data_IF_842761264585
#
_entry.id   IF_842761264585
#
_cell.length_a   1.000
_cell.length_b   1.000
_cell.length_c   1.000
_cell.angle_alpha   90.00
_cell.angle_beta   90.00
_cell.angle_gamma   90.00
#
_symmetry.space_group_name_H-M   'P 1'
#
loop_
_entity.id
_entity.type
_entity.pdbx_description
1 polymer ?
#
# COMPACT_ATOMS: atom_id res chain seq x y z
N UNK A 1 45.12 45.07 -8.51
CA UNK A 1 45.08 43.84 -7.59
C UNK A 1 43.38 43.67 -7.47
N UNK A 2 42.98 43.05 -7.33
CA UNK A 2 41.04 42.89 -7.33
C UNK A 2 41.30 41.79 -6.66
N UNK A 3 40.53 41.60 -5.99
CA UNK A 3 40.74 39.58 -5.37
C UNK A 3 38.86 39.26 -5.91
N UNK A 4 39.09 38.17 -6.13
CA UNK A 4 38.10 37.15 -6.82
C UNK A 4 36.95 36.82 -5.80
N UNK A 5 35.78 36.78 -5.77
CA UNK A 5 35.00 35.84 -4.60
C UNK A 5 35.49 34.46 -4.54
N UNK A 6 35.97 33.57 -3.80
CA UNK A 6 35.33 32.12 -3.86
C UNK A 6 34.07 31.84 -3.39
N UNK A 7 33.67 31.32 -4.35
CA UNK A 7 31.75 30.98 -4.71
C UNK A 7 31.77 29.47 -3.64
N UNK A 8 31.46 29.24 -2.36
CA UNK A 8 31.64 28.15 -1.75
C UNK A 8 30.34 27.78 -1.68
N UNK A 9 30.29 26.12 -3.07
CA UNK A 9 29.52 25.72 -3.30
C UNK A 9 29.41 24.46 -2.05
N UNK A 10 28.27 25.03 -1.07
CA UNK A 10 27.15 24.28 -0.65
C UNK A 10 26.82 22.85 -0.84
N UNK A 11 27.09 21.76 -0.58
CA UNK A 11 26.47 20.73 -1.26
C UNK A 11 25.58 20.01 -0.22
N UNK A 12 24.37 20.49 -0.62
CA UNK A 12 23.17 19.96 0.09
C UNK A 12 23.05 18.84 -0.30
N UNK A 13 23.61 17.44 0.46
CA UNK A 13 23.56 16.20 1.02
C UNK A 13 22.18 16.31 1.09
N UNK A 14 20.95 15.92 0.24
CA UNK A 14 19.74 15.68 0.44
C UNK A 14 19.82 14.12 0.74
N UNK A 15 19.58 13.37 1.99
CA UNK A 15 19.24 12.48 2.72
C UNK A 15 18.30 11.93 2.55
N UNK A 16 18.09 11.24 0.97
CA UNK A 16 16.61 10.74 1.13
C UNK A 16 16.51 9.59 2.43
N UNK A 17 16.14 9.34 3.14
CA UNK A 17 15.20 8.68 3.96
C UNK A 17 14.07 7.72 3.57
N UNK A 18 14.84 6.18 2.60
CA UNK A 18 13.65 5.70 2.54
C UNK A 18 12.88 5.38 4.01
N UNK A 19 11.56 5.50 2.84
CA UNK A 19 10.24 5.38 4.11
C UNK A 19 10.17 3.67 3.86
N UNK A 20 11.13 3.17 4.57
CA UNK A 20 11.00 1.70 5.22
C UNK A 20 9.30 1.42 5.15
N UNK A 21 9.03 -0.19 5.11
CA UNK A 21 7.54 -0.18 5.27
C UNK A 21 7.85 -0.63 6.78
N UNK A 22 6.63 0.47 6.93
CA UNK A 22 6.29 0.49 9.01
C UNK A 22 5.52 -0.90 9.53
N UNK A 23 6.28 -0.83 10.59
CA UNK A 23 5.74 -2.29 11.62
C UNK A 23 4.57 -1.67 12.55
N UNK A 24 3.40 -2.50 12.53
CA UNK A 24 2.23 -1.97 13.12
C UNK A 24 2.44 -3.34 14.29
N UNK A 25 2.31 -2.46 15.39
CA UNK A 25 2.54 -3.55 16.23
C UNK A 25 0.90 -4.30 16.71
N UNK A 26 0.54 -5.31 16.94
CA UNK A 26 -0.26 -5.91 17.31
C UNK A 26 -0.59 -6.09 19.43
N UNK A 27 -1.08 -5.07 19.42
CA UNK A 27 -1.33 -5.26 21.10
C UNK A 27 -2.23 -7.06 21.71
N UNK A 28 -1.44 -7.88 22.47
CA UNK A 28 -2.61 -9.17 22.68
C UNK A 28 -3.32 -8.26 23.88
N UNK A 29 -4.27 -8.92 24.07
CA UNK A 29 -5.34 -8.70 25.15
C UNK A 29 -6.01 -9.93 25.27
N UNK A 30 -6.38 -10.21 26.97
CA UNK A 30 -6.82 -11.33 27.30
C UNK A 30 -8.17 -11.73 27.35
N UNK A 31 -9.19 -10.59 26.86
CA UNK A 31 -10.83 -10.50 26.13
C UNK A 31 -10.75 -10.20 24.65
N UNK A 32 -11.96 -10.61 24.33
CA UNK A 32 -11.80 -10.72 22.79
C UNK A 32 -11.77 -8.43 22.78
N UNK A 33 -11.14 -8.02 21.69
CA UNK A 33 -10.72 -6.79 20.92
C UNK A 33 -12.21 -6.30 21.41
N UNK A 34 -11.99 -4.59 21.50
CA UNK A 34 -13.44 -4.05 21.86
C UNK A 34 -13.47 -3.43 20.34
N UNK A 35 -15.11 -3.66 20.14
CA UNK A 35 -15.72 -3.47 18.74
C UNK A 35 -16.38 -1.74 18.77
N UNK A 36 -16.32 -1.72 19.69
CA UNK A 36 -16.69 -0.07 19.75
C UNK A 36 -15.09 0.87 19.14
N UNK A 37 -15.30 1.41 17.87
CA UNK A 37 -14.36 2.63 17.69
C UNK A 37 -13.74 3.26 18.43
N UNK A 38 -14.68 3.63 19.51
CA UNK A 38 -14.28 5.12 20.31
C UNK A 38 -13.99 4.18 21.75
N UNK A 39 -14.02 3.37 22.00
CA UNK A 39 -13.51 2.50 23.13
C UNK A 39 -12.09 2.63 23.92
N UNK A 40 -11.81 3.30 25.03
CA UNK A 40 -10.83 3.24 25.42
C UNK A 40 -9.59 3.08 25.14
N UNK A 41 -10.28 1.64 25.01
CA UNK A 41 -8.49 0.47 24.92
C UNK A 41 -7.84 0.55 23.72
N UNK A 42 -8.99 1.74 22.57
CA UNK A 42 -8.11 1.94 21.14
C UNK A 42 -6.84 2.68 21.11
N UNK A 43 -7.68 4.02 22.35
CA UNK A 43 -7.00 4.97 22.21
C UNK A 43 -5.84 5.35 23.09
N UNK A 44 -5.20 4.18 23.90
CA UNK A 44 -4.24 3.77 24.81
C UNK A 44 -3.18 3.21 23.98
N UNK A 45 -3.60 2.98 23.21
CA UNK A 45 -2.24 2.50 21.65
C UNK A 45 -1.71 3.62 20.96
N UNK A 46 -0.46 3.55 20.82
CA UNK A 46 0.44 4.49 19.51
C UNK A 46 -0.49 3.86 18.38
N UNK A 47 -0.30 5.20 17.72
CA UNK A 47 -1.44 4.75 15.94
C UNK A 47 0.19 4.36 15.04
N UNK A 48 0.06 3.62 14.33
CA UNK A 48 1.27 3.79 13.54
C UNK A 48 0.47 4.69 12.23
N UNK A 49 0.90 5.87 12.18
CA UNK A 49 0.14 6.46 10.69
C UNK A 49 1.26 5.91 9.26
N UNK A 50 0.30 5.78 8.66
CA UNK A 50 0.47 5.63 7.31
C UNK A 50 0.16 6.22 6.34
N UNK A 51 1.04 6.79 5.34
CA UNK A 51 0.71 7.18 4.14
C UNK A 51 -0.53 6.86 2.76
N UNK A 52 -1.48 7.41 3.07
CA UNK A 52 -2.44 7.48 1.74
C UNK A 52 -2.07 7.69 0.30
N UNK A 53 -1.96 6.88 -0.80
CA UNK A 53 -1.55 7.61 -2.00
C UNK A 53 -2.73 7.28 -2.98
N UNK A 54 -2.59 7.90 -4.19
CA UNK A 54 -3.66 7.30 -4.93
C UNK A 54 -3.21 5.97 -5.76
N UNK A 55 -3.88 5.12 -6.07
CA UNK A 55 -4.64 4.31 -6.70
C UNK A 55 -4.10 4.89 -8.33
N UNK A 56 -2.77 4.94 -8.91
CA UNK A 56 -2.98 5.06 -10.29
C UNK A 56 -2.88 4.53 -11.66
N UNK A 57 -2.65 3.01 -11.08
CA UNK A 57 -2.64 1.90 -12.02
C UNK A 57 -4.20 1.30 -13.26
N UNK A 58 -5.04 1.31 -12.11
CA UNK A 58 -6.04 1.28 -12.90
C UNK A 58 -7.03 2.51 -12.97
N UNK A 59 -7.69 3.02 -14.21
CA UNK A 59 -8.40 4.22 -14.86
C UNK A 59 -9.63 3.93 -14.28
N UNK A 60 -10.29 5.45 -13.41
CA UNK A 60 -9.36 6.27 -13.87
C UNK A 60 -8.79 6.76 -12.95
N UNK A 61 -7.70 7.18 -13.47
CA UNK A 61 -6.20 7.04 -12.70
C UNK A 61 -6.33 8.85 -11.86
N UNK A 62 -6.99 9.27 -12.31
CA UNK A 62 -7.46 10.65 -11.66
C UNK A 62 -7.88 11.00 -10.80
N UNK A 63 -7.52 10.52 -9.48
CA UNK A 63 -7.84 11.33 -7.99
C UNK A 63 -7.96 13.05 -7.94
N UNK A 64 -9.05 13.90 -7.86
CA UNK A 64 -8.56 14.96 -8.14
C UNK A 64 -7.98 15.20 -6.76
N UNK A 65 -7.05 16.30 -6.92
CA UNK A 65 -5.50 16.41 -6.22
C UNK A 65 -5.58 16.90 -4.77
N UNK A 66 -7.63 17.56 -4.72
CA UNK A 66 -7.75 17.94 -3.46
C UNK A 66 -8.73 17.50 -3.13
N UNK A 67 -8.70 15.74 -2.71
CA UNK A 67 -9.84 14.56 -2.46
C UNK A 67 -10.26 15.46 -0.96
N UNK A 68 -11.42 15.12 -0.21
CA UNK A 68 -11.59 15.27 0.85
C UNK A 68 -10.93 14.56 2.12
N UNK A 69 -10.31 13.54 1.36
CA UNK A 69 -9.56 12.36 2.41
C UNK A 69 -8.31 12.73 2.58
N UNK A 70 -7.76 12.97 3.78
CA UNK A 70 -6.46 13.24 4.45
C UNK A 70 -5.71 12.06 3.91
N UNK A 71 -4.04 12.69 3.34
CA UNK A 71 -3.18 11.22 3.15
C UNK A 71 -2.21 10.57 4.00
N UNK A 72 -3.08 10.30 5.34
CA UNK A 72 -3.29 10.18 6.53
C UNK A 72 -4.04 8.98 6.99
N UNK A 73 -3.34 7.26 7.31
CA UNK A 73 -4.29 6.28 7.60
C UNK A 73 -3.77 6.04 9.28
N UNK A 74 -4.57 6.34 10.75
CA UNK A 74 -4.32 5.70 11.85
C UNK A 74 -4.05 4.55 11.94
N UNK A 75 -3.65 3.69 12.25
CA UNK A 75 -3.62 1.75 12.29
C UNK A 75 -3.39 1.45 14.05
N UNK A 76 -3.88 0.96 14.60
CA UNK A 76 -4.06 0.37 15.43
C UNK A 76 -4.44 -1.06 15.69
N UNK A 77 -3.61 -1.82 16.24
CA UNK A 77 -3.86 -3.53 16.22
C UNK A 77 -4.59 -4.33 17.58
N UNK A 78 -5.04 -4.75 17.52
CA UNK A 78 -5.73 -5.71 18.78
C UNK A 78 -5.37 -7.07 18.60
N UNK A 79 -5.19 -8.22 19.57
CA UNK A 79 -5.67 -9.82 19.36
C UNK A 79 -5.98 -10.46 20.13
N UNK A 80 -6.91 -10.57 20.38
CA UNK A 80 -7.86 -11.59 21.72
C UNK A 80 -7.24 -12.72 21.63
N UNK A 81 -8.34 -14.23 22.05
CA UNK A 81 -8.54 -15.33 22.51
C UNK A 81 -8.69 -15.64 20.79
N UNK A 82 -9.64 -15.15 19.54
CA UNK A 82 -10.09 -15.60 18.74
C UNK A 82 -10.33 -14.60 17.25
N UNK A 83 -10.18 -13.34 17.68
CA UNK A 83 -10.05 -12.70 17.01
C UNK A 83 -8.93 -11.57 16.94
N UNK A 84 -8.63 -11.20 15.58
CA UNK A 84 -7.68 -10.00 15.29
C UNK A 84 -8.51 -8.79 14.73
N UNK A 85 -8.20 -7.62 15.49
CA UNK A 85 -9.43 -6.56 15.06
C UNK A 85 -8.13 -5.26 14.84
N UNK A 86 -8.21 -4.61 14.05
CA UNK A 86 -7.82 -3.13 13.54
C UNK A 86 -8.68 -2.48 13.63
N UNK A 87 -8.01 -1.27 14.10
CA UNK A 87 -8.81 0.14 14.37
C UNK A 87 -8.22 1.01 13.20
N UNK A 88 -8.92 1.32 12.38
CA UNK A 88 -8.68 2.48 11.33
C UNK A 88 -9.53 3.78 11.12
N UNK A 89 -8.67 4.90 11.39
CA UNK A 89 -8.38 6.38 11.67
C UNK A 89 -8.14 7.22 10.03
N UNK A 90 -9.05 8.03 10.14
CA UNK A 90 -8.78 9.05 8.77
C UNK A 90 -9.56 9.94 8.78
N UNK A 91 -9.06 10.96 8.45
CA UNK A 91 -9.51 12.55 8.41
C UNK A 91 -10.60 12.47 7.26
N UNK A 92 -12.25 12.73 7.42
CA UNK A 92 -13.07 12.81 5.87
C UNK A 92 -13.85 14.15 6.64
N UNK A 93 -13.66 15.29 5.98
CA UNK A 93 -14.74 16.05 6.82
C UNK A 93 -16.43 16.19 6.03
N UNK A 94 -16.12 15.30 5.38
CA UNK A 94 -17.69 15.32 4.50
C UNK A 94 -17.84 13.74 4.36
N UNK A 95 -18.49 12.82 5.39
CA UNK A 95 -18.87 11.46 5.47
C UNK A 95 -20.13 11.26 4.23
N UNK A 96 -19.60 10.19 3.32
CA UNK A 96 -21.04 9.80 2.55
C UNK A 96 -21.10 8.36 3.20
N UNK A 97 -22.50 8.79 3.94
CA UNK A 97 -23.02 6.74 4.75
C UNK A 97 -23.82 6.52 3.80
N UNK A 98 -24.37 6.52 2.36
CA UNK A 98 -24.91 5.99 1.83
C UNK A 98 -24.80 5.96 -0.01
N UNK A 99 -25.01 4.64 -0.29
CA UNK A 99 -24.48 4.06 -1.63
C UNK A 99 -25.86 4.37 -2.46
N UNK A 100 -25.83 4.43 -3.46
CA UNK A 100 -27.23 4.14 -4.66
C UNK A 100 -26.40 4.76 -5.68
N UNK A 101 -27.72 5.32 -6.99
CA UNK A 101 -27.41 5.57 -8.14
C UNK A 101 -26.78 7.13 -8.31
N UNK A 102 -25.57 7.00 -8.86
CA UNK A 102 -24.82 8.67 -8.89
C UNK A 102 -24.51 8.88 -7.19
N UNK A 103 -24.53 7.88 -6.10
CA UNK A 103 -23.88 8.49 -5.04
C UNK A 103 -23.04 6.82 -4.61
N UNK A 104 -21.89 7.40 -3.91
CA UNK A 104 -20.65 6.53 -3.10
C UNK A 104 -20.76 6.90 -1.71
N UNK A 105 -20.88 5.64 -1.09
CA UNK A 105 -20.45 5.27 0.64
C UNK A 105 -18.80 5.30 0.73
N UNK A 106 -18.71 6.26 1.64
CA UNK A 106 -16.90 5.58 2.53
C UNK A 106 -17.04 4.49 2.67
N UNK A 107 -15.87 3.99 2.32
CA UNK A 107 -15.34 2.81 3.04
C UNK A 107 -14.04 2.39 2.71
N UNK A 108 -13.39 1.21 3.93
CA UNK A 108 -11.82 0.76 3.72
C UNK A 108 -11.88 -0.28 3.68
N UNK A 109 -10.83 -0.73 3.45
CA UNK A 109 -10.43 -2.42 3.34
C UNK A 109 -9.12 -2.50 3.61
N UNK A 110 -8.75 -3.61 4.18
CA UNK A 110 -7.59 -4.16 4.52
C UNK A 110 -7.30 -5.63 3.47
N UNK A 111 -5.85 -6.04 3.06
CA UNK A 111 -5.15 -7.16 2.80
C UNK A 111 -4.16 -7.39 3.18
N UNK A 112 -4.25 -9.00 2.73
CA UNK A 112 -3.09 -9.72 2.84
C UNK A 112 -2.58 -10.96 2.59
N UNK A 113 -1.49 -11.83 2.16
CA UNK A 113 -1.39 -12.58 1.24
C UNK A 113 -2.49 -13.88 2.01
N UNK A 114 -2.75 -14.53 0.98
CA UNK A 114 -3.79 -15.58 1.83
C UNK A 114 -2.75 -17.02 2.28
N UNK A 115 -3.18 -17.53 3.41
CA UNK A 115 -2.52 -18.30 4.28
C UNK A 115 -2.04 -19.51 4.16
N UNK A 116 -3.00 -20.32 3.09
CA UNK A 116 -2.21 -21.17 2.18
C UNK A 116 -1.35 -21.60 1.59
N UNK A 117 -0.71 -20.24 1.13
CA UNK A 117 0.33 -20.63 -0.66
C UNK A 117 1.66 -19.66 0.38
N UNK A 118 1.66 -18.74 1.26
CA UNK A 118 2.61 -17.84 1.83
C UNK A 118 3.83 -18.58 2.64
N UNK A 119 4.66 -19.16 2.04
CA UNK A 119 5.42 -19.64 2.67
C UNK A 119 6.27 -18.74 3.54
N UNK A 120 6.43 -19.39 4.95
CA UNK A 120 7.45 -18.46 6.22
C UNK A 120 8.86 -19.18 5.16
N UNK A 121 10.04 -18.07 5.22
CA UNK A 121 9.80 -16.62 5.23
C UNK A 121 8.93 -15.96 4.45
N UNK A 122 7.82 -15.16 4.69
CA UNK A 122 6.87 -14.65 3.57
C UNK A 122 7.91 -13.94 2.61
N UNK A 123 7.41 -14.82 1.28
CA UNK A 123 7.59 -14.49 0.10
C UNK A 123 7.86 -13.03 -0.12
N UNK A 124 7.93 -12.47 -1.41
CA UNK A 124 7.62 -10.56 -1.78
C UNK A 124 6.16 -10.86 -1.48
N UNK A 125 5.12 -9.43 -1.26
CA UNK A 125 4.44 -9.46 -1.17
C UNK A 125 3.66 -9.09 -2.73
N UNK A 126 2.22 -9.96 -2.47
CA UNK A 126 1.32 -10.01 -3.92
C UNK A 126 1.63 -8.75 -4.23
N UNK A 127 1.60 -8.30 -5.54
CA UNK A 127 0.22 -7.21 -6.05
C UNK A 127 -0.30 -6.79 -5.76
N UNK A 128 -0.05 -5.19 -5.30
CA UNK A 128 -0.38 -4.81 -4.02
C UNK A 128 -1.86 -4.41 -4.29
N UNK A 129 -2.55 -4.44 -5.80
CA UNK A 129 -4.02 -4.23 -6.64
C UNK A 129 -4.49 -5.33 -6.14
N UNK A 130 -4.91 -6.03 -5.44
CA UNK A 130 -5.55 -7.40 -5.12
C UNK A 130 -4.73 -8.83 -5.78
N UNK A 131 -3.25 -8.95 -5.58
CA UNK A 131 -2.52 -10.16 -5.60
C UNK A 131 -2.62 -10.62 -7.11
N UNK A 132 -2.54 -11.39 -7.43
CA UNK A 132 -2.10 -12.31 -9.02
C UNK A 132 -2.40 -13.71 -8.47
N UNK A 133 -2.37 -14.44 -9.84
CA UNK A 133 -2.56 -15.39 -9.93
C UNK A 133 -1.58 -16.10 -9.40
N UNK A 134 -1.41 -17.22 -9.18
CA UNK A 134 -0.41 -17.96 -7.66
C UNK A 134 -0.28 -17.60 -6.23
N UNK A 135 -0.21 -15.74 -6.49
CA UNK A 135 -0.29 -15.16 -4.99
C UNK A 135 -1.65 -14.52 -4.65
N UNK A 136 -2.46 -15.28 -4.41
CA UNK A 136 -3.32 -14.78 -3.88
C UNK A 136 -3.47 -13.59 -2.28
N UNK A 137 -4.93 -12.99 -2.42
CA UNK A 137 -4.66 -12.11 -1.40
C UNK A 137 -6.16 -12.61 -0.64
N UNK A 138 -6.15 -12.15 0.88
CA UNK A 138 -7.62 -12.14 1.48
C UNK A 138 -7.69 -10.59 1.63
N UNK A 139 -8.94 -9.79 1.98
CA UNK A 139 -9.41 -8.87 1.66
C UNK A 139 -10.66 -8.90 2.69
N UNK A 140 -10.52 -8.13 4.15
CA UNK A 140 -12.05 -7.73 4.87
C UNK A 140 -12.10 -5.92 4.17
N UNK A 141 -13.21 -6.00 3.88
CA UNK A 141 -14.06 -4.93 2.95
C UNK A 141 -15.30 -4.21 4.20
N UNK A 142 -15.08 -3.13 4.26
CA UNK A 142 -16.37 -2.16 5.06
C UNK A 142 -16.79 -0.90 3.92
N UNK A 143 -18.20 -0.98 4.60
CA UNK A 143 -18.51 0.56 3.71
C UNK A 143 -19.47 1.17 4.42
N UNK A 144 -19.68 2.65 4.93
CA UNK A 144 -20.20 3.30 5.60
C UNK A 144 -22.30 2.66 5.76
N UNK A 145 -22.50 2.32 4.66
CA UNK A 145 -24.31 2.06 4.66
C UNK A 145 -24.20 0.26 5.60
N UNK A 146 -23.12 0.35 6.10
CA UNK A 146 -23.41 -1.01 6.47
C UNK A 146 -22.89 -2.52 6.35
N UNK A 147 -22.21 -2.61 4.85
CA UNK A 147 -21.81 -3.60 4.08
C UNK A 147 -20.86 -4.03 4.57
N UNK A 148 -20.18 -4.89 4.88
CA UNK A 148 -18.95 -5.92 5.40
C UNK A 148 -18.83 -7.07 4.55
N UNK A 149 -17.50 -7.88 4.26
CA UNK A 149 -17.56 -8.88 3.36
C UNK A 149 -15.85 -9.29 3.83
N UNK A 150 -15.51 -10.65 3.92
CA UNK A 150 -14.27 -11.28 3.57
C UNK A 150 -14.33 -11.37 2.39
N UNK A 151 -13.60 -11.50 1.12
CA UNK A 151 -12.76 -11.40 0.12
C UNK A 151 -12.12 -12.05 0.13
N UNK A 152 -11.71 -12.98 -1.20
CA UNK A 152 -10.46 -13.39 -1.78
C UNK A 152 -10.47 -12.95 -3.33
N UNK A 153 -8.58 -12.43 -3.40
CA UNK A 153 -8.74 -12.01 -5.15
C UNK A 153 -7.63 -12.56 -5.23
N UNK A 154 -7.36 -13.11 -6.59
CA UNK A 154 -5.68 -13.21 -6.95
C UNK A 154 -5.42 -12.35 -8.38
N UNK A 155 -6.23 -11.21 -8.22
CA UNK A 155 -5.57 -9.92 -9.19
C UNK A 155 -7.08 -9.68 -9.45
N UNK A 156 -7.34 -8.60 -10.60
CA UNK A 156 -8.54 -7.99 -10.97
C UNK A 156 -9.33 -8.88 -11.88
N UNK A 157 -10.72 -8.65 -11.37
CA UNK A 157 -11.61 -9.40 -11.87
C UNK A 157 -11.82 -10.92 -11.30
N UNK A 158 -11.43 -11.20 -9.95
CA UNK A 158 -11.24 -12.21 -9.73
C UNK A 158 -11.95 -12.07 -8.54
N UNK A 159 -12.38 -10.80 -7.78
CA UNK A 159 -13.04 -10.87 -6.05
C UNK A 159 -13.90 -11.57 -6.21
N UNK A 160 -14.04 -12.50 -5.05
CA UNK A 160 -14.73 -13.50 -4.64
C UNK A 160 -15.28 -13.67 -3.19
N UNK A 161 -16.19 -13.23 -2.83
CA UNK A 161 -17.02 -13.73 -1.34
C UNK A 161 -16.58 -15.09 -0.69
N UNK A 162 -15.95 -14.97 0.47
CA UNK A 162 -15.23 -16.07 1.57
C UNK A 162 -16.26 -16.21 2.60
N UNK A 163 -16.75 -16.92 3.23
CA UNK A 163 -17.31 -16.90 3.93
C UNK A 163 -16.46 -17.00 5.56
N UNK A 164 -17.31 -16.53 6.45
CA UNK A 164 -16.49 -16.35 8.02
C UNK A 164 -17.37 -14.80 8.48
N UNK A 165 -17.47 -14.85 10.11
CA UNK A 165 -17.65 -13.87 10.77
C UNK A 165 -16.71 -12.77 10.56
N UNK A 166 -17.10 -12.18 9.55
CA UNK A 166 -16.31 -10.58 9.71
C UNK A 166 -17.34 -9.16 10.74
N UNK A 167 -16.80 -9.03 11.68
CA UNK A 167 -17.25 -7.70 12.50
C UNK A 167 -16.95 -6.65 11.83
N UNK A 168 -18.03 -5.27 11.47
CA UNK A 168 -17.44 -4.35 11.40
C UNK A 168 -18.47 -3.40 12.04
N UNK A 169 -17.54 -2.17 12.63
CA UNK A 169 -18.28 -0.98 13.37
C UNK A 169 -17.59 -0.12 13.09
N UNK A 170 -18.14 1.44 12.86
CA UNK A 170 -17.97 2.52 12.42
C UNK A 170 -19.01 3.45 13.17
N UNK A 171 -18.00 4.32 13.40
CA UNK A 171 -18.39 6.08 14.13
C UNK A 171 -18.13 7.46 13.34
N UNK A 172 -18.73 8.09 12.88
CA UNK A 172 -17.93 9.04 12.06
C UNK A 172 -18.20 10.64 13.19
N UNK A 173 -17.31 10.94 13.68
CA UNK A 173 -17.12 12.28 14.71
C UNK A 173 -16.31 13.09 14.38
N UNK A 174 -16.22 14.59 14.55
CA UNK A 174 -16.24 15.89 14.36
C UNK A 174 -14.49 15.35 13.04
N UNK A 175 -15.52 15.35 12.08
CA UNK A 175 -14.69 15.13 10.63
C UNK A 175 -13.40 13.73 10.40
N UNK A 176 -13.57 12.86 11.29
CA UNK A 176 -12.92 12.08 11.35
C UNK A 176 -13.97 10.53 11.14
N UNK A 177 -13.24 9.21 10.03
CA UNK A 177 -13.69 8.01 10.73
C UNK A 177 -12.85 6.84 11.43
N UNK A 178 -13.69 6.53 12.02
CA UNK A 178 -13.30 5.66 13.00
C UNK A 178 -13.64 4.05 12.60
N UNK A 179 -13.52 3.07 12.51
CA UNK A 179 -13.80 1.70 11.80
C UNK A 179 -12.95 0.75 12.79
N UNK A 180 -13.33 -0.04 13.34
CA UNK A 180 -13.00 -1.42 13.83
C UNK A 180 -13.63 -2.78 13.26
N UNK A 181 -12.92 -3.50 12.15
CA UNK A 181 -12.84 -4.39 11.46
C UNK A 181 -12.21 -5.74 11.61
N UNK A 182 -13.15 -6.68 12.32
CA UNK A 182 -12.41 -7.93 13.10
C UNK A 182 -13.15 -9.26 12.74
N UNK A 183 -12.21 -10.34 12.52
CA UNK A 183 -12.35 -11.52 11.97
C UNK A 183 -11.71 -12.85 12.82
N UNK A 184 -11.70 -13.65 13.06
CA UNK A 184 -10.71 -14.89 13.11
C UNK A 184 -9.60 -14.73 12.23
N UNK A 185 -8.34 -14.93 12.98
CA UNK A 185 -7.29 -14.87 12.69
C UNK A 185 -5.83 -15.95 13.17
N UNK A 186 -5.15 -16.54 11.65
CA UNK A 186 -4.57 -17.98 12.35
C UNK A 186 -3.75 -17.63 13.53
N UNK A 187 -3.47 -18.24 14.34
CA UNK A 187 -2.77 -18.26 15.66
C UNK A 187 -1.35 -18.55 15.45
N UNK A 188 -1.09 -18.60 14.36
CA UNK A 188 0.73 -19.26 14.27
C UNK A 188 1.48 -18.32 13.41
N UNK A 189 0.95 -17.35 13.13
CA UNK A 189 1.64 -16.41 12.36
C UNK A 189 2.29 -15.47 12.87
N UNK A 190 3.46 -15.44 13.25
CA UNK A 190 4.49 -14.25 13.96
C UNK A 190 4.37 -13.04 13.23
N UNK A 191 4.14 -13.12 11.90
CA UNK A 191 3.85 -11.64 10.74
C UNK A 191 2.76 -12.01 9.99
N UNK A 192 2.37 -10.15 9.56
CA UNK A 192 1.85 -10.39 8.56
C UNK A 192 1.67 -9.03 7.61
N UNK A 193 2.32 -9.31 6.18
CA UNK A 193 2.14 -8.25 4.87
C UNK A 193 0.77 -7.80 5.46
N UNK A 194 0.48 -6.50 5.02
CA UNK A 194 -0.93 -6.23 5.18
C UNK A 194 -0.68 -4.35 4.25
N UNK A 195 -1.71 -4.31 3.93
CA UNK A 195 -1.70 -2.97 3.15
C UNK A 195 -3.62 -2.48 3.17
N UNK A 196 -3.58 -1.26 3.25
CA UNK A 196 -5.30 -0.84 3.16
C UNK A 196 -5.25 -0.06 2.33
N UNK A 197 -6.60 0.08 2.00
CA UNK A 197 -7.52 0.86 1.04
C UNK A 197 -8.54 1.82 1.43
N UNK A 198 -8.57 3.13 1.76
CA UNK A 198 -9.52 3.66 1.78
C UNK A 198 -10.49 4.54 0.90
N UNK A 199 -11.66 4.96 0.25
CA UNK A 199 -12.65 5.43 -0.58
C UNK A 199 -13.31 6.59 -0.31
N UNK A 200 -13.19 7.50 -0.35
CA UNK A 200 -14.38 8.84 -0.01
C UNK A 200 -15.30 8.86 -1.34
N UNK A 201 -16.75 8.53 -0.75
CA UNK A 201 -17.96 8.14 -1.12
C UNK A 201 -18.13 9.77 -2.17
N UNK A 202 -17.97 10.78 -1.13
CA UNK A 202 -18.29 12.28 -2.09
C UNK A 202 -17.07 12.75 -2.96
N UNK A 203 -16.00 12.46 -3.04
CA UNK A 203 -14.79 12.53 -4.23
C UNK A 203 -15.52 11.57 -5.61
N UNK A 204 -16.40 10.19 -5.13
CA UNK A 204 -16.71 9.50 -6.02
C UNK A 204 -15.76 8.08 -6.32
N UNK A 205 -15.05 8.29 -5.16
CA UNK A 205 -14.37 7.00 -5.09
C UNK A 205 -14.86 5.74 -4.75
N UNK A 206 -14.58 4.74 -5.70
CA UNK A 206 -15.38 3.92 -5.67
C UNK A 206 -14.12 2.45 -6.26
N UNK A 207 -14.16 1.04 -6.41
CA UNK A 207 -13.80 -0.09 -6.72
C UNK A 207 -11.94 0.46 -6.64
N UNK A 208 -11.24 0.55 -8.39
CA UNK A 208 -10.00 0.68 -8.30
C UNK A 208 -9.66 2.54 -8.18
N UNK A 209 -10.87 3.54 -8.14
CA UNK A 209 -10.58 4.43 -7.72
C UNK A 209 -10.60 4.89 -6.31
N UNK A 210 -9.39 4.60 -5.81
CA UNK A 210 -9.06 4.95 -4.20
C UNK A 210 -7.71 4.99 -4.00
N UNK A 211 -7.96 5.55 -2.73
CA UNK A 211 -6.44 5.60 -1.70
C UNK A 211 -5.85 4.09 -1.14
N UNK A 212 -4.94 4.28 -1.37
CA UNK A 212 -3.81 3.13 -0.58
C UNK A 212 -2.78 3.45 0.22
N UNK A 213 -2.05 2.43 1.09
CA UNK A 213 -0.76 2.17 1.53
C UNK A 213 0.13 1.49 1.27
N UNK A 214 1.42 1.40 0.94
CA UNK A 214 2.57 0.43 0.39
C UNK A 214 1.63 -0.98 1.60
N UNK A 215 2.67 -1.79 1.27
CA UNK A 215 2.92 -2.92 2.00
C UNK A 215 3.31 -2.36 3.42
N UNK A 216 3.04 -2.55 4.78
CA UNK A 216 3.52 -3.35 5.76
C UNK A 216 3.26 -4.64 6.35
N UNK A 217 4.39 -4.58 7.62
CA UNK A 217 4.29 -5.42 8.62
C UNK A 217 2.98 -5.67 9.44
N UNK A 218 2.18 -6.23 9.89
CA UNK A 218 1.46 -6.45 11.17
C UNK A 218 2.44 -7.60 11.96
N UNK A 219 3.23 -7.51 13.79
CA UNK A 219 3.46 -7.84 14.42
C UNK A 219 2.71 -9.15 15.17
N UNK A 220 2.60 -10.11 14.78
CA UNK A 220 1.71 -10.37 15.44
C UNK A 220 1.74 -11.31 16.85
N UNK A 221 2.95 -11.44 17.19
CA UNK A 221 3.61 -12.32 18.36
C UNK A 221 4.63 -10.98 19.39
N UNK A 222 4.10 -9.59 19.28
CA UNK A 222 4.32 -8.64 19.78
C UNK A 222 3.60 -8.66 21.51
N UNK A 223 4.80 -9.49 22.39
CA UNK A 223 4.19 -9.03 23.93
C UNK A 223 4.24 -7.64 23.91
N UNK A 224 3.00 -6.34 23.66
CA UNK A 224 3.03 -5.33 24.66
C UNK A 224 2.46 -6.24 25.80
N UNK A 225 3.80 -6.51 26.68
CA UNK A 225 4.00 -6.43 28.27
C UNK A 225 3.16 -5.03 28.99
N UNK A 226 1.98 -5.35 29.63
CA UNK A 226 0.77 -4.67 29.75
C UNK A 226 1.50 -2.97 30.77
N UNK A 227 1.03 -2.14 30.53
CA UNK A 227 0.83 -0.93 31.48
C UNK A 227 1.64 -1.09 32.30
N UNK A 228 3.09 -0.29 32.34
CA UNK A 228 4.14 0.48 33.30
C UNK A 228 5.32 0.84 32.63
N UNK A 229 5.94 1.73 32.60
CA UNK A 229 6.95 1.92 31.72
C UNK A 229 7.18 3.39 30.33
N UNK A 230 7.00 4.73 31.14
CA UNK A 230 7.56 5.71 30.25
C UNK A 230 9.29 5.26 29.93
N UNK A 231 9.49 5.43 28.59
CA UNK A 231 10.94 6.45 27.79
C UNK A 231 11.85 4.83 27.26
N UNK A 232 11.29 3.75 27.58
CA UNK A 232 12.24 2.36 26.68
C UNK A 232 12.36 1.71 25.37
N UNK A 233 11.15 1.90 24.85
CA UNK A 233 10.26 0.96 23.59
C UNK A 233 10.67 1.71 22.56
N UNK A 234 10.88 2.66 22.31
CA UNK A 234 11.45 3.68 21.23
C UNK A 234 12.70 3.72 20.85
N UNK A 235 13.10 2.86 21.31
CA UNK A 235 15.07 2.50 21.30
C UNK A 235 15.23 1.11 20.38
N UNK A 236 14.62 0.42 21.11
CA UNK A 236 14.77 -1.26 20.54
C UNK A 236 14.16 -1.39 19.72
N UNK A 237 13.05 -1.09 19.18
CA UNK A 237 12.48 -1.25 17.50
C UNK A 237 13.40 -0.85 16.55
N UNK A 238 14.34 -0.05 16.92
CA UNK A 238 15.03 0.55 15.51
C UNK A 238 16.19 -0.56 15.44
N UNK A 239 16.39 -1.78 15.64
CA UNK A 239 17.59 -2.64 15.57
C UNK A 239 16.84 -3.99 15.21
N UNK A 240 15.57 -4.69 14.92
CA UNK A 240 15.38 -5.76 14.61
C UNK A 240 15.25 -6.05 12.71
N UNK A 241 15.89 -6.30 12.07
CA UNK A 241 16.01 -6.58 11.06
C UNK A 241 14.47 -6.84 10.29
N UNK A 242 14.65 -5.98 9.63
CA UNK A 242 13.25 -5.55 8.81
C UNK A 242 13.73 -6.93 7.73
N UNK A 243 12.79 -8.16 7.38
CA UNK A 243 13.06 -8.75 6.30
C UNK A 243 13.64 -7.53 5.08
N UNK A 244 15.16 -8.00 4.47
CA UNK A 244 15.50 -7.46 3.52
C UNK A 244 15.40 -7.19 2.17
N UNK A 245 14.52 -6.16 2.21
CA UNK A 245 14.06 -5.54 0.74
C UNK A 245 15.12 -5.24 0.38
N UNK A 246 16.07 -5.74 0.27
CA UNK A 246 17.42 -5.50 -0.34
C UNK A 246 17.37 -4.03 -1.73
N UNK A 247 18.61 -3.02 -0.85
CA UNK A 247 18.03 -1.87 -1.94
C UNK A 247 19.07 -2.64 -3.03
N UNK A 248 18.66 -1.73 -4.24
CA UNK A 248 19.28 -2.57 -5.83
C UNK A 248 20.90 -2.34 -5.19
N UNK A 249 20.84 -3.44 -6.42
CA UNK A 249 22.35 -3.40 -6.70
C UNK A 249 22.29 -2.71 -7.85
N UNK A 250 22.34 -1.23 -7.98
CA UNK A 250 22.16 0.05 -8.68
C UNK A 250 22.08 1.23 -8.65
N UNK A 251 22.31 2.09 -9.78
CA UNK A 251 22.78 3.65 -9.84
C UNK A 251 21.67 4.24 -9.91
N UNK A 252 20.63 5.32 -9.81
CA UNK A 252 19.40 5.91 -9.41
C UNK A 252 19.95 6.97 -10.72
N UNK A 253 20.58 7.54 -10.91
CA UNK A 253 20.99 8.49 -11.94
C UNK A 253 21.56 7.85 -13.17
N UNK A 254 21.83 7.15 -12.98
CA UNK A 254 22.05 5.66 -14.20
C UNK A 254 20.94 5.39 -14.98
N UNK A 255 19.98 4.60 -13.77
CA UNK A 255 18.61 4.81 -14.27
C UNK A 255 17.69 5.87 -14.97
N UNK A 256 17.83 6.96 -14.40
CA UNK A 256 17.11 8.33 -14.40
C UNK A 256 17.37 8.34 -16.47
N UNK A 257 18.89 7.96 -16.64
CA UNK A 257 18.86 8.44 -18.09
C UNK A 257 18.36 7.14 -18.75
N UNK A 258 18.40 5.84 -18.63
CA UNK A 258 17.99 4.53 -18.73
C UNK A 258 16.62 4.96 -19.47
N UNK A 259 15.75 5.45 -18.55
CA UNK A 259 14.31 5.70 -18.95
C UNK A 259 14.17 6.36 -19.79
N UNK A 260 14.95 7.34 -20.70
CA UNK A 260 15.05 8.00 -22.11
C UNK A 260 15.88 7.13 -22.77
N UNK A 261 17.16 6.57 -22.37
CA UNK A 261 18.00 6.30 -23.62
C UNK A 261 17.24 5.07 -23.71
N UNK A 262 15.83 4.29 -23.29
CA UNK A 262 15.54 2.47 -23.23
C UNK A 262 13.84 2.87 -24.04
N UNK A 263 13.50 4.45 -23.97
CA UNK A 263 12.24 4.93 -24.36
C UNK A 263 11.01 4.61 -23.63
N UNK A 264 11.59 4.32 -21.98
CA UNK A 264 10.85 4.35 -21.19
C UNK A 264 9.25 5.31 -21.44
N UNK A 265 10.10 6.83 -21.16
CA UNK A 265 9.36 8.07 -21.40
C UNK A 265 8.75 8.05 -22.70
N UNK A 266 8.24 7.36 -23.31
CA UNK A 266 7.55 7.03 -24.58
C UNK A 266 6.31 7.18 -24.28
N UNK A 267 5.77 6.07 -23.44
CA UNK A 267 5.30 5.29 -22.69
C UNK A 267 4.22 6.01 -21.08
N UNK A 268 5.69 6.11 -19.98
CA UNK A 268 5.37 6.54 -18.99
C UNK A 268 5.80 8.10 -18.47
N UNK A 269 4.58 8.48 -18.00
CA UNK A 269 4.91 10.13 -17.15
C UNK A 269 5.85 9.23 -16.27
N UNK A 270 6.14 10.50 -15.44
CA UNK A 270 7.56 10.22 -14.51
C UNK A 270 7.96 11.90 -14.33
N UNK A 271 8.66 12.18 -12.74
CA UNK A 271 9.24 12.92 -12.59
C UNK A 271 10.70 13.86 -13.60
N UNK A 272 10.42 15.12 -14.22
CA UNK A 272 11.29 15.19 -15.27
C UNK A 272 11.25 14.72 -16.76
N UNK A 273 9.60 13.69 -16.66
CA UNK A 273 9.54 13.45 -18.54
C UNK A 273 8.56 14.69 -18.68
N UNK A 274 9.07 15.39 -20.12
CA UNK A 274 8.19 16.61 -20.57
C UNK A 274 7.27 15.94 -21.09
N UNK A 275 7.08 15.01 -21.70
CA UNK A 275 6.12 14.33 -22.84
C UNK A 275 4.45 14.00 -21.84
N UNK A 276 4.95 13.79 -20.36
CA UNK A 276 3.60 13.39 -19.53
C UNK A 276 2.37 12.61 -20.50
N UNK A 277 3.28 11.14 -21.13
CA UNK A 277 2.37 10.08 -21.73
C UNK A 277 0.97 9.55 -20.96
N UNK A 278 0.44 8.98 -21.25
CA UNK A 278 -0.55 8.45 -20.79
C UNK A 278 -0.81 6.98 -20.85
N UNK A 279 -0.04 6.67 -22.31
CA UNK A 279 -0.28 5.11 -22.81
C UNK A 279 -0.03 4.13 -21.31
N UNK A 280 0.69 4.18 -20.62
CA UNK A 280 1.73 3.58 -19.93
C UNK A 280 0.74 3.83 -18.18
N UNK A 281 1.27 3.37 -17.40
CA UNK A 281 0.99 4.02 -15.84
C UNK A 281 1.51 5.30 -15.24
N UNK A 282 1.47 5.74 -14.44
CA UNK A 282 1.81 6.94 -14.34
C UNK A 282 3.02 6.26 -13.25
N UNK A 283 4.06 6.37 -13.16
CA UNK A 283 5.57 5.96 -12.89
C UNK A 283 5.75 6.77 -11.22
N UNK A 284 5.49 8.29 -11.05
CA UNK A 284 5.35 9.04 -10.03
C UNK A 284 5.51 8.69 -8.76
N UNK A 285 4.99 7.69 -8.50
CA UNK A 285 4.74 7.24 -6.72
C UNK A 285 4.94 5.75 -7.02
N UNK A 286 5.61 5.47 -8.14
CA UNK A 286 6.20 3.58 -8.07
C UNK A 286 6.86 3.08 -6.84
N UNK A 287 7.95 3.82 -6.45
CA UNK A 287 9.21 3.69 -5.65
C UNK A 287 8.05 3.80 -3.74
N UNK A 288 7.00 4.44 -3.53
CA UNK A 288 6.16 4.90 -2.88
C UNK A 288 5.28 3.57 -2.60
N UNK A 289 4.50 2.90 -3.66
CA UNK A 289 3.58 2.09 -3.52
C UNK A 289 4.13 0.36 -3.98
N UNK A 290 5.06 0.09 -4.77
CA UNK A 290 5.96 -0.62 -4.90
C UNK A 290 6.80 -1.43 -4.22
N UNK A 291 6.84 -2.47 -4.38
CA UNK A 291 8.83 -3.05 -3.84
C UNK A 291 9.72 -3.10 -4.82
N UNK A 292 10.69 -2.97 -5.15
CA UNK A 292 11.73 -3.38 -5.36
C UNK A 292 11.54 -4.14 -6.68
N UNK A 293 11.17 -5.66 -6.03
CA UNK A 293 11.70 -7.14 -6.87
C UNK A 293 10.00 -6.96 -7.73
N UNK A 294 9.06 -6.18 -7.30
CA UNK A 294 7.91 -5.73 -8.14
C UNK A 294 7.96 -5.18 -9.08
N UNK A 295 9.00 -4.34 -8.97
CA UNK A 295 9.49 -3.35 -10.53
C UNK A 295 10.93 -4.32 -11.24
N UNK A 296 11.69 -4.95 -10.86
CA UNK A 296 12.62 -5.55 -11.49
C UNK A 296 11.27 -6.95 -11.99
N UNK A 297 10.58 -7.36 -11.38
CA UNK A 297 9.61 -8.79 -12.36
C UNK A 297 8.88 -7.94 -13.40
N UNK A 298 8.19 -6.34 -12.93
CA UNK A 298 7.15 -6.43 -14.17
C UNK A 298 8.24 -5.38 -15.24
N UNK A 299 9.67 -5.43 -15.23
CA UNK A 299 10.26 -4.83 -16.08
C UNK A 299 10.76 -6.15 -17.13
N UNK A 300 11.09 -7.29 -16.09
CA UNK A 300 11.44 -8.80 -16.80
C UNK A 300 10.21 -9.13 -17.56
N UNK A 301 9.29 -9.84 -17.32
CA UNK A 301 8.15 -10.44 -17.39
C UNK A 301 6.98 -9.41 -17.36
N UNK A 302 6.49 -8.39 -18.47
CA UNK A 302 5.44 -7.19 -17.93
C UNK A 302 3.95 -8.17 -18.25
N UNK A 303 4.04 -9.10 -19.05
CA UNK A 303 2.77 -10.36 -19.13
C UNK A 303 2.59 -10.90 -17.80
N UNK A 304 3.23 -11.00 -17.19
CA UNK A 304 3.16 -11.67 -15.61
C UNK A 304 1.51 -11.08 -15.06
N UNK A 305 1.90 -10.22 -14.55
CA UNK A 305 1.15 -9.29 -13.89
C UNK A 305 0.29 -8.35 -14.89
N UNK A 306 -0.89 -7.77 -15.43
CA UNK A 306 -1.40 -7.54 -16.36
C UNK A 306 -2.59 -6.59 -15.45
N UNK A 307 -2.21 -5.19 -15.30
CA UNK A 307 -3.16 -4.31 -15.14
C UNK A 307 -4.22 -3.83 -15.99
N UNK A 308 -5.54 -3.90 -15.78
CA UNK A 308 -6.59 -3.39 -16.44
C UNK A 308 -7.06 -2.11 -17.04
N UNK A 309 -6.21 -1.94 -17.43
CA UNK A 309 -6.12 -0.42 -18.76
C UNK A 309 -6.73 -0.46 -20.11
N UNK A 310 -7.29 0.36 -20.57
CA UNK A 310 -7.52 0.43 -21.70
C UNK A 310 -6.41 0.89 -22.68
N UNK A 311 -5.98 -0.44 -23.63
CA UNK A 311 -4.70 0.19 -23.86
C UNK A 311 -3.57 -0.67 -23.05
N UNK A 312 -3.47 -1.03 -22.33
CA UNK A 312 -2.28 -1.40 -21.63
C UNK A 312 -1.77 -2.90 -22.01
N UNK A 313 -2.61 -3.70 -22.23
CA UNK A 313 -3.14 -5.29 -23.26
C UNK A 313 -3.15 -5.20 -24.34
N UNK A 314 -2.97 -6.56 -25.34
CA UNK A 314 -3.01 -6.66 -25.99
C UNK A 314 -3.63 -8.35 -25.69
N UNK A 315 -4.90 -8.62 -26.36
CA UNK A 315 -5.88 -9.82 -26.30
C UNK A 315 -5.87 -10.26 -27.63
N UNK A 316 -4.93 -11.67 -27.71
CA UNK A 316 -5.20 -12.33 -28.69
C UNK A 316 -5.23 -14.03 -28.33
N UNK A 317 -6.51 -14.46 -28.88
CA UNK A 317 -6.93 -15.77 -28.65
C UNK A 317 -6.90 -16.18 -26.87
N UNK A 318 -7.70 -15.14 -26.57
CA UNK A 318 -8.39 -14.93 -25.02
C UNK A 318 -6.69 -15.14 -24.04
N UNK A 319 -5.62 -14.88 -24.43
CA UNK A 319 -4.26 -14.42 -23.64
C UNK A 319 -3.88 -13.22 -23.79
N UNK A 320 -4.04 -12.51 -22.45
CA UNK A 320 -3.80 -10.96 -23.00
C UNK A 320 -2.41 -11.02 -22.70
N UNK A 321 -1.46 -10.16 -23.11
CA UNK A 321 -0.25 -9.69 -23.09
C UNK A 321 0.05 -8.24 -22.91
N UNK A 322 1.09 -7.73 -22.23
CA UNK A 322 1.31 -6.42 -22.02
C UNK A 322 1.91 -5.72 -23.49
N UNK A 323 1.11 -4.61 -23.23
CA UNK A 323 2.26 -3.36 -24.52
C UNK A 323 3.26 -3.26 -24.60
N UNK A 324 3.44 -2.86 -22.38
CA UNK A 324 5.22 -3.08 -22.47
C UNK A 324 5.98 -4.27 -22.70
N UNK A 325 7.08 -4.04 -23.86
CA UNK A 325 7.49 -5.04 -23.77
C UNK A 325 9.04 -5.36 -22.41
N UNK A 326 8.94 -6.77 -22.39
CA UNK A 326 10.51 -7.19 -21.92
C UNK A 326 11.53 -6.34 -21.91
N UNK A 327 11.84 -6.19 -20.58
CA UNK A 327 13.23 -4.98 -20.90
C UNK A 327 14.18 -5.95 -21.61
N UNK A 328 14.69 -4.83 -22.88
CA UNK A 328 15.86 -5.36 -23.54
C UNK A 328 17.35 -5.01 -23.14
N UNK A 329 17.73 -4.89 -22.09
CA UNK A 329 19.07 -4.93 -21.47
C UNK A 329 19.68 -5.80 -20.64
N UNK A 330 20.74 -5.74 -19.77
CA UNK A 330 21.45 -6.12 -18.55
C UNK A 330 21.15 -6.21 -17.82
N UNK A 331 20.94 -7.30 -16.19
CA UNK A 331 20.25 -7.23 -15.29
C UNK A 331 21.00 -6.01 -14.60
N UNK A 332 22.15 -5.66 -15.12
CA UNK A 332 22.77 -4.15 -13.84
C UNK A 332 22.31 -3.04 -14.37
N UNK A 333 21.65 -3.05 -15.52
CA UNK A 333 20.53 -1.82 -16.63
C UNK A 333 19.24 -1.86 -15.57
N UNK A 334 18.90 -2.99 -15.54
CA UNK A 334 17.42 -3.41 -14.74
C UNK A 334 17.49 -2.96 -13.33
N UNK A 335 18.54 -3.07 -12.60
CA UNK A 335 18.75 -2.76 -11.40
C UNK A 335 18.81 -1.76 -11.32
N UNK A 336 19.26 -0.46 -11.94
CA UNK A 336 19.57 1.18 -12.26
C UNK A 336 18.62 1.88 -12.25
N UNK A 337 17.63 1.02 -13.29
CA UNK A 337 16.54 1.62 -13.47
C UNK A 337 15.42 1.52 -12.15
N UNK A 338 15.45 0.11 -11.40
CA UNK A 338 14.44 -0.30 -10.24
C UNK A 338 14.94 0.84 -9.06
N UNK A 339 16.88 1.13 -9.13
CA UNK A 339 16.68 2.17 -8.20
C UNK A 339 16.74 3.67 -8.28
N UNK A 340 16.54 4.18 -9.74
CA UNK A 340 15.82 4.80 -10.42
C UNK A 340 14.01 5.46 -9.75
N UNK A 341 13.21 3.64 -10.31
CA UNK A 341 11.93 3.95 -9.60
C UNK A 341 11.46 3.88 -8.05
N UNK A 342 12.25 3.23 -7.61
CA UNK A 342 12.29 3.17 -5.89
C UNK A 342 12.47 4.55 -5.47
N UNK A 343 13.05 5.55 -6.46
CA UNK A 343 13.61 7.02 -5.91
C UNK A 343 12.07 8.04 -5.98
N UNK A 344 11.47 7.40 -6.57
CA UNK A 344 9.99 7.92 -6.78
C UNK A 344 8.76 8.23 -6.07
N UNK A 345 8.56 9.08 -5.24
CA UNK A 345 7.51 9.17 -4.04
C UNK A 345 7.13 10.40 -3.76
#
# INVERSE_FOLDING_TARGET
MTPRPAALLLAVALLAVAAAAAEIPVRRVDAEPASDPQDRSWLTLPAVELRLLPQTSVPPATLPAAGHVDDRLRVRAQRGPTRLALHLEWRDPRPAKTHGIGRFADAAAVQWPLAAIAPEPAAEPPYLGMGHRGAPVEIWFWRADGKRERLAAAGFGTLTTQPGDLRARAEWQRGRWRVVIAAAADPARATLPVAFAVWSGEDGERDGLKRVTAWQTLRLNSAMAGAGGNDKLVAEAATADAPASNPPAGDAARGARLMQDKGCAGCHAYPGNPGEPATGPDLRQAGALHTGAYLAESLAEPSRIIVPGRGYFVETEGRRASIMPPFDGSRAERDDLVAFLRSLR
#
